data_IF_830276992572
#
_entry.id   IF_830276992572
#
_cell.length_a   1.000
_cell.length_b   1.000
_cell.length_c   1.000
_cell.angle_alpha   90.00
_cell.angle_beta   90.00
_cell.angle_gamma   90.00
#
_symmetry.space_group_name_H-M   'P 1'
#
loop_
_entity.id
_entity.type
_entity.pdbx_description
1 polymer ?
#
# COMPACT_ATOMS: atom_id res chain seq x y z
N UNK A 1 36.99 -36.48 41.58
CA UNK A 1 35.21 -35.71 41.70
C UNK A 1 35.73 -34.09 41.17
N UNK A 2 35.48 -33.69 39.77
CA UNK A 2 35.88 -32.68 39.30
C UNK A 2 34.98 -31.45 39.27
N UNK A 3 34.57 -30.38 39.94
CA UNK A 3 33.70 -29.56 40.09
C UNK A 3 33.86 -28.68 38.66
N UNK A 4 33.08 -29.34 37.74
CA UNK A 4 33.00 -27.90 36.46
C UNK A 4 31.96 -26.91 37.02
N UNK A 5 32.60 -25.29 37.58
CA UNK A 5 31.89 -24.24 37.44
C UNK A 5 31.41 -24.32 35.82
N UNK A 6 29.98 -24.02 35.93
CA UNK A 6 29.62 -23.47 35.14
C UNK A 6 29.55 -22.08 34.75
N UNK A 7 30.24 -21.02 33.68
CA UNK A 7 30.27 -19.78 33.86
C UNK A 7 28.48 -18.86 33.82
N UNK A 8 28.06 -18.53 34.50
CA UNK A 8 26.94 -17.53 35.26
C UNK A 8 27.18 -16.87 33.78
N UNK A 9 26.59 -16.21 32.31
CA UNK A 9 26.20 -15.51 31.51
C UNK A 9 25.17 -14.49 32.14
N UNK A 10 25.13 -13.48 32.11
CA UNK A 10 24.60 -12.59 32.59
C UNK A 10 23.41 -12.47 31.47
N UNK A 11 21.99 -12.95 32.06
CA UNK A 11 20.85 -12.40 31.34
C UNK A 11 20.57 -11.06 31.73
N UNK A 12 20.90 -10.44 30.91
CA UNK A 12 20.81 -8.71 30.30
C UNK A 12 18.73 -9.22 30.55
N UNK A 13 18.06 -7.84 31.03
CA UNK A 13 16.78 -7.98 30.23
C UNK A 13 16.19 -8.33 28.94
N UNK A 14 15.25 -9.71 29.01
CA UNK A 14 15.21 -9.74 27.31
C UNK A 14 14.55 -8.30 26.72
N UNK A 15 13.95 -7.74 27.23
CA UNK A 15 13.82 -6.30 26.25
C UNK A 15 14.60 -5.56 25.86
N UNK A 16 15.85 -5.61 26.79
CA UNK A 16 17.02 -4.56 26.19
C UNK A 16 17.47 -4.49 24.67
N UNK A 17 18.00 -3.56 24.12
CA UNK A 17 18.73 -3.51 22.72
C UNK A 17 20.08 -3.85 22.70
N UNK A 18 20.76 -4.12 22.02
CA UNK A 18 22.40 -4.04 22.30
C UNK A 18 23.16 -3.11 22.39
N UNK A 19 23.77 -3.45 22.64
CA UNK A 19 24.80 -1.98 23.69
C UNK A 19 25.24 -0.80 22.20
N UNK A 20 25.42 -1.00 21.27
CA UNK A 20 25.50 -0.43 20.00
C UNK A 20 24.31 0.34 19.34
N UNK A 21 23.20 -0.34 19.23
CA UNK A 21 22.08 0.38 18.88
C UNK A 21 21.43 0.58 20.52
N UNK A 22 22.05 0.89 21.52
CA UNK A 22 21.19 1.42 22.70
C UNK A 22 22.38 2.45 22.41
N UNK A 23 23.37 2.38 22.48
CA UNK A 23 24.16 3.67 22.23
C UNK A 23 23.72 4.96 21.65
N UNK A 24 23.10 4.20 20.02
CA UNK A 24 23.00 4.82 18.91
C UNK A 24 21.39 5.71 19.07
N UNK A 25 20.44 5.25 19.53
CA UNK A 25 19.35 5.50 19.81
C UNK A 25 19.22 6.15 21.18
N UNK A 26 20.00 6.40 22.31
CA UNK A 26 20.12 7.62 23.49
C UNK A 26 20.97 8.39 22.89
N UNK A 27 22.28 8.57 22.36
CA UNK A 27 23.08 9.71 21.58
C UNK A 27 21.95 10.34 21.03
N UNK A 28 20.94 10.08 20.54
CA UNK A 28 19.87 11.24 19.54
C UNK A 28 18.83 11.66 20.50
N UNK A 29 18.74 13.13 19.53
CA UNK A 29 17.78 14.09 20.36
C UNK A 29 16.50 13.48 19.76
N UNK A 30 15.72 12.87 19.94
CA UNK A 30 14.57 12.18 19.16
C UNK A 30 13.39 13.61 19.94
N UNK A 31 13.59 14.39 20.53
CA UNK A 31 12.80 15.36 20.65
C UNK A 31 12.45 16.42 19.62
N UNK A 32 14.11 16.71 19.19
CA UNK A 32 14.13 17.27 17.73
C UNK A 32 13.52 16.40 16.29
N UNK A 33 13.16 15.36 16.34
CA UNK A 33 12.70 14.76 15.27
C UNK A 33 11.99 14.28 15.17
N UNK A 34 10.84 15.28 14.55
CA UNK A 34 9.45 13.97 14.57
C UNK A 34 9.04 13.03 13.25
N UNK A 35 8.87 12.14 13.62
CA UNK A 35 7.61 11.10 12.57
C UNK A 35 6.57 11.66 12.22
N UNK A 36 6.29 11.71 10.69
CA UNK A 36 4.44 11.59 10.73
C UNK A 36 3.78 12.58 11.30
N UNK A 37 3.43 11.76 12.58
CA UNK A 37 2.13 11.70 13.22
C UNK A 37 2.85 11.98 15.13
N UNK A 38 3.91 12.72 14.96
CA UNK A 38 4.94 13.15 16.52
C UNK A 38 3.49 14.11 16.90
N UNK A 39 3.37 13.73 18.18
CA UNK A 39 2.60 14.99 19.33
C UNK A 39 0.97 14.09 19.14
N UNK A 40 0.68 13.32 18.06
CA UNK A 40 -0.32 12.68 18.24
C UNK A 40 -0.80 11.88 19.13
N UNK A 41 -2.48 11.88 19.56
CA UNK A 41 -2.37 10.97 20.99
C UNK A 41 -2.65 9.15 20.38
N UNK A 42 -2.47 8.70 20.91
CA UNK A 42 -2.14 7.09 21.16
C UNK A 42 -1.11 6.91 20.32
N UNK A 43 -0.37 7.81 19.55
CA UNK A 43 0.99 7.64 18.55
C UNK A 43 2.28 6.93 19.20
N UNK A 44 2.59 6.00 19.07
CA UNK A 44 4.22 5.84 19.41
C UNK A 44 5.26 6.63 19.38
N UNK A 45 6.12 7.20 19.88
CA UNK A 45 7.34 8.10 19.53
C UNK A 45 8.39 7.17 19.28
N UNK A 46 9.26 7.12 17.99
CA UNK A 46 10.24 6.52 17.45
C UNK A 46 11.08 5.77 18.18
N UNK A 47 11.72 6.29 19.66
CA UNK A 47 12.31 5.39 20.60
C UNK A 47 11.58 3.94 20.97
N UNK A 48 10.04 4.51 21.56
CA UNK A 48 9.47 3.16 21.75
C UNK A 48 9.40 1.97 20.78
N UNK A 49 8.92 2.77 19.21
CA UNK A 49 8.47 1.56 17.85
C UNK A 49 10.50 1.09 17.80
N UNK A 50 11.29 1.58 17.98
CA UNK A 50 12.59 0.78 17.97
C UNK A 50 13.35 0.04 18.90
N UNK A 51 13.02 0.43 20.17
CA UNK A 51 12.51 -0.54 21.43
C UNK A 51 11.61 -1.89 21.15
N UNK A 52 10.66 -1.64 20.79
CA UNK A 52 9.41 -2.71 20.39
C UNK A 52 10.17 -3.78 19.43
N UNK A 53 11.12 -3.47 18.56
CA UNK A 53 11.61 -4.06 17.61
C UNK A 53 12.17 -5.98 17.99
N UNK A 54 12.56 -5.97 19.06
CA UNK A 54 13.24 -6.76 19.46
C UNK A 54 12.52 -7.63 20.80
N UNK A 55 11.14 -6.87 20.75
CA UNK A 55 10.25 -7.29 22.26
C UNK A 55 10.17 -8.82 21.76
N UNK A 56 10.32 -10.03 23.40
CA UNK A 56 9.46 -11.27 23.29
C UNK A 56 8.23 -11.21 22.19
N UNK A 57 7.68 -10.42 22.81
CA UNK A 57 5.99 -10.36 22.23
C UNK A 57 5.60 -10.42 20.63
N UNK A 58 5.40 -11.09 19.63
CA UNK A 58 4.94 -11.40 18.43
C UNK A 58 4.38 -10.42 17.39
N UNK A 59 3.35 -10.20 18.72
CA UNK A 59 2.39 -9.39 18.48
C UNK A 59 3.08 -7.93 18.27
N UNK A 60 3.12 -7.54 19.47
CA UNK A 60 3.97 -6.57 19.19
C UNK A 60 4.99 -5.81 19.01
N UNK A 61 5.80 -6.87 18.29
CA UNK A 61 7.10 -6.60 17.50
C UNK A 61 6.58 -6.48 16.18
N UNK A 62 5.39 -6.97 15.57
CA UNK A 62 4.51 -6.83 14.20
C UNK A 62 4.41 -5.73 14.04
N UNK A 63 3.61 -4.84 15.26
CA UNK A 63 2.97 -3.48 14.85
C UNK A 63 4.30 -2.88 14.65
N UNK A 64 5.06 -3.06 15.79
CA UNK A 64 6.51 -2.18 16.16
C UNK A 64 7.02 -2.23 14.20
N UNK A 65 7.20 -3.21 13.32
CA UNK A 65 7.41 -3.36 12.06
C UNK A 65 6.54 -2.66 11.58
N UNK A 66 5.38 -2.57 11.75
CA UNK A 66 4.33 -1.53 10.86
C UNK A 66 4.62 -0.56 11.27
N UNK A 67 4.33 -0.31 12.05
CA UNK A 67 4.69 1.40 12.53
C UNK A 67 6.42 2.08 12.07
N UNK A 68 7.33 1.31 11.70
CA UNK A 68 8.33 1.64 10.81
C UNK A 68 7.85 2.26 9.67
N UNK A 69 7.09 1.74 8.93
CA UNK A 69 6.70 1.80 7.44
C UNK A 69 5.52 2.72 7.63
N UNK A 70 4.78 2.99 8.39
CA UNK A 70 3.41 3.47 8.57
C UNK A 70 4.05 5.05 9.09
N UNK A 71 4.78 5.32 9.88
CA UNK A 71 5.40 6.56 10.78
C UNK A 71 6.60 6.88 10.24
N UNK A 72 7.51 6.38 9.82
CA UNK A 72 8.94 6.44 9.58
C UNK A 72 9.16 6.54 7.94
N UNK A 73 8.39 5.80 7.17
CA UNK A 73 8.49 6.08 5.38
C UNK A 73 6.84 6.09 5.21
N UNK A 74 5.97 7.06 5.73
CA UNK A 74 4.70 7.23 5.17
C UNK A 74 5.05 7.94 4.16
N UNK A 75 4.21 7.50 2.69
CA UNK A 75 3.78 7.68 1.61
C UNK A 75 5.53 7.43 0.93
N UNK A 76 6.36 6.99 1.21
CA UNK A 76 7.72 7.03 0.67
C UNK A 76 8.43 8.18 0.88
N UNK A 77 8.26 8.99 1.72
CA UNK A 77 8.80 9.68 2.04
C UNK A 77 9.77 10.05 3.31
N UNK A 78 10.85 10.13 3.50
CA UNK A 78 12.01 10.78 4.70
C UNK A 78 11.30 11.71 5.52
N UNK A 79 11.50 11.56 6.92
CA UNK A 79 10.73 12.41 8.19
C UNK A 79 12.98 12.93 8.66
N UNK A 80 12.61 14.09 9.78
CA UNK A 80 13.77 14.06 10.57
C UNK A 80 13.95 12.98 11.43
N UNK A 81 13.32 11.89 12.16
CA UNK A 81 13.30 10.80 12.48
C UNK A 81 14.03 9.43 11.74
N UNK A 82 13.66 9.56 10.34
CA UNK A 82 14.06 8.47 9.38
C UNK A 82 15.45 8.05 9.43
N UNK A 83 16.42 9.20 9.47
CA UNK A 83 17.77 8.97 9.42
C UNK A 83 18.51 8.05 10.53
N UNK A 84 17.53 8.74 11.37
CA UNK A 84 18.26 8.12 12.40
C UNK A 84 18.07 6.66 13.21
N UNK A 85 16.60 6.86 12.60
CA UNK A 85 16.39 5.38 12.92
C UNK A 85 16.99 4.11 12.14
N UNK A 86 16.95 4.43 10.84
CA UNK A 86 17.79 3.76 9.74
C UNK A 86 19.09 3.49 10.66
N UNK A 87 19.65 4.02 11.18
CA UNK A 87 20.83 3.45 11.79
C UNK A 87 20.91 3.01 13.21
N UNK A 88 19.86 3.18 13.67
CA UNK A 88 19.42 1.97 14.86
C UNK A 88 19.08 1.32 14.75
N UNK A 89 18.57 0.85 13.97
CA UNK A 89 17.67 -0.34 12.87
C UNK A 89 18.94 -1.63 12.45
N UNK A 90 19.82 -0.63 11.90
CA UNK A 90 21.40 -1.86 11.15
C UNK A 90 22.19 -1.67 12.02
N UNK A 91 22.10 -1.23 13.59
CA UNK A 91 22.72 -1.66 14.64
C UNK A 91 21.85 -3.26 15.08
N UNK A 92 21.12 -3.27 14.97
CA UNK A 92 19.91 -4.30 14.86
C UNK A 92 20.47 -5.77 14.47
N UNK A 93 20.73 -5.60 13.47
CA UNK A 93 20.73 -7.18 12.38
C UNK A 93 21.32 -8.24 13.01
N UNK A 94 23.05 -7.77 13.61
CA UNK A 94 23.46 -8.63 14.22
C UNK A 94 22.74 -9.20 15.42
N UNK A 95 21.79 -8.88 16.05
CA UNK A 95 20.95 -9.63 17.23
C UNK A 95 20.65 -10.28 16.86
N UNK A 96 20.71 -12.18 17.58
CA UNK A 96 20.34 -12.99 16.91
C UNK A 96 18.68 -13.48 17.28
N UNK A 97 17.97 -12.47 17.73
CA UNK A 97 16.61 -12.45 18.08
C UNK A 97 15.93 -11.81 16.51
N UNK A 98 16.66 -11.34 15.72
CA UNK A 98 16.19 -10.98 14.34
C UNK A 98 16.47 -12.32 13.63
N UNK A 99 16.66 -13.27 13.85
CA UNK A 99 16.10 -14.51 13.43
C UNK A 99 15.11 -15.01 13.24
N UNK A 100 13.96 -14.97 14.41
CA UNK A 100 12.29 -15.14 14.56
C UNK A 100 12.15 -14.93 13.32
N UNK A 101 11.05 -15.81 12.96
CA UNK A 101 10.24 -15.66 12.11
C UNK A 101 8.85 -14.53 11.94
N UNK A 102 8.51 -14.30 11.14
CA UNK A 102 7.03 -13.68 11.23
C UNK A 102 6.71 -13.62 10.22
N UNK A 103 5.07 -12.91 10.13
CA UNK A 103 4.66 -12.52 8.97
C UNK A 103 4.22 -10.85 9.08
N UNK A 104 4.73 -9.99 7.90
CA UNK A 104 4.43 -8.80 8.16
C UNK A 104 3.62 -8.45 6.99
N UNK A 105 3.07 -7.43 7.24
CA UNK A 105 2.46 -6.89 6.58
C UNK A 105 2.48 -6.83 5.25
N UNK A 106 3.85 -5.92 4.76
CA UNK A 106 4.03 -5.54 3.58
C UNK A 106 4.30 -6.76 2.53
N UNK A 107 4.49 -7.59 2.91
CA UNK A 107 5.08 -8.99 1.81
C UNK A 107 4.52 -10.29 2.11
N UNK A 108 4.30 -11.18 1.19
CA UNK A 108 3.72 -12.12 1.74
C UNK A 108 4.57 -13.39 2.00
N UNK A 109 3.86 -14.07 2.64
CA UNK A 109 5.01 -14.99 3.08
C UNK A 109 5.69 -14.98 4.63
N UNK A 110 6.12 -16.10 5.43
CA UNK A 110 7.30 -16.13 7.00
C UNK A 110 8.57 -15.76 6.26
N UNK A 111 9.19 -14.95 7.05
CA UNK A 111 10.45 -14.60 6.89
C UNK A 111 11.42 -13.99 8.12
N UNK A 112 12.56 -14.49 8.43
CA UNK A 112 13.44 -13.83 9.20
C UNK A 112 12.72 -12.37 9.98
N UNK A 113 12.93 -11.74 11.15
CA UNK A 113 12.87 -9.96 10.96
C UNK A 113 14.40 -9.39 10.95
N UNK A 114 15.21 -10.45 10.52
CA UNK A 114 16.60 -9.90 9.72
C UNK A 114 16.53 -9.28 8.46
N UNK A 115 15.52 -10.45 7.83
CA UNK A 115 14.98 -10.22 6.28
C UNK A 115 13.95 -8.89 5.94
N UNK A 116 13.27 -8.84 7.01
CA UNK A 116 12.30 -7.41 7.25
C UNK A 116 12.94 -6.45 7.66
N UNK A 117 13.87 -6.08 8.89
CA UNK A 117 14.54 -4.67 8.58
C UNK A 117 15.53 -4.39 7.51
N UNK A 118 15.77 -5.59 6.77
CA UNK A 118 16.24 -5.00 5.86
C UNK A 118 15.91 -4.51 4.32
N UNK A 119 14.45 -5.00 4.17
CA UNK A 119 13.24 -4.64 3.61
C UNK A 119 13.20 -3.03 3.38
N UNK A 120 12.78 -2.81 4.72
CA UNK A 120 12.50 -1.39 5.45
C UNK A 120 13.71 -0.58 5.04
N UNK A 121 15.25 -0.95 4.91
CA UNK A 121 16.59 -0.36 5.25
C UNK A 121 16.70 0.09 3.49
N UNK A 122 15.87 -1.21 2.88
CA UNK A 122 16.05 -1.22 1.44
C UNK A 122 14.91 -0.09 0.61
N UNK A 123 13.68 0.21 1.00
CA UNK A 123 12.90 0.98 1.00
C UNK A 123 13.08 2.53 1.49
N UNK A 124 14.04 2.95 3.08
CA UNK A 124 15.06 3.59 2.81
C UNK A 124 16.02 4.26 1.58
N UNK A 125 16.21 2.92 1.63
CA UNK A 125 17.47 3.59 0.55
C UNK A 125 17.14 3.95 -0.80
N UNK A 126 15.93 3.19 -1.23
CA UNK A 126 15.28 3.89 -2.61
C UNK A 126 14.61 5.20 -2.69
N UNK A 127 14.04 5.61 -1.02
CA UNK A 127 13.74 6.84 -1.06
C UNK A 127 14.80 7.96 -0.93
N UNK A 128 15.88 7.58 -0.23
CA UNK A 128 16.90 8.36 -0.11
C UNK A 128 18.07 8.78 -1.24
N UNK A 129 17.68 8.19 -2.44
CA UNK A 129 18.02 7.98 -3.72
C UNK A 129 17.72 9.31 -4.63
N UNK A 130 16.31 9.38 -4.29
CA UNK A 130 15.39 10.35 -5.15
C UNK A 130 15.93 11.77 -4.38
N UNK A 131 15.49 12.75 -5.53
CA UNK A 131 15.72 14.19 -5.32
C UNK A 131 14.77 14.72 -4.60
N UNK A 132 14.48 16.20 -4.26
CA UNK A 132 14.07 16.85 -3.41
C UNK A 132 12.33 17.18 -4.19
N UNK A 133 13.06 17.50 -5.74
CA UNK A 133 12.04 17.45 -6.59
C UNK A 133 10.86 16.47 -6.92
N UNK A 134 11.37 14.91 -6.16
CA UNK A 134 10.26 13.75 -6.51
C UNK A 134 9.34 13.99 -5.08
N UNK A 135 9.49 15.29 -4.17
CA UNK A 135 8.46 15.59 -3.72
C UNK A 135 8.40 14.37 -1.90
N UNK A 136 9.76 13.52 -2.23
CA UNK A 136 9.98 12.45 -0.71
C UNK A 136 10.19 12.82 0.20
N UNK A 137 10.58 14.18 0.63
CA UNK A 137 11.15 15.18 1.87
C UNK A 137 11.65 16.23 1.93
N UNK A 138 11.61 17.07 3.01
CA UNK A 138 12.41 18.28 2.75
C UNK A 138 14.25 17.81 2.41
N UNK A 139 14.49 18.92 2.04
CA UNK A 139 16.00 19.16 1.49
C UNK A 139 17.18 18.56 2.66
N UNK A 140 16.98 18.71 3.92
CA UNK A 140 17.41 19.06 5.00
C UNK A 140 17.38 17.46 5.63
N UNK A 141 16.51 16.72 5.66
CA UNK A 141 16.19 15.03 6.21
C UNK A 141 16.28 14.56 4.82
N UNK A 142 16.11 14.88 3.81
CA UNK A 142 16.82 13.89 2.39
C UNK A 142 18.63 13.95 2.73
N UNK A 143 18.90 15.01 2.86
CA UNK A 143 20.70 15.16 2.99
C UNK A 143 20.97 14.43 4.38
N UNK A 144 20.06 14.17 5.08
CA UNK A 144 20.63 13.72 6.75
C UNK A 144 20.35 11.90 6.01
N UNK A 145 19.40 11.32 5.30
CA UNK A 145 18.89 10.07 4.51
C UNK A 145 20.59 9.93 3.98
N UNK A 146 21.00 10.70 2.89
CA UNK A 146 22.08 10.62 1.94
C UNK A 146 23.13 10.21 2.71
N UNK A 147 23.89 11.01 4.01
CA UNK A 147 24.72 10.93 4.81
C UNK A 147 24.64 9.76 5.66
N UNK A 148 23.80 9.18 5.86
CA UNK A 148 23.60 7.67 6.54
C UNK A 148 23.87 6.56 5.50
N UNK A 149 24.11 6.48 4.24
CA UNK A 149 24.43 5.85 3.40
C UNK A 149 25.47 4.82 3.42
N UNK A 150 26.45 5.55 3.53
CA UNK A 150 27.85 4.90 4.11
C UNK A 150 28.15 3.88 4.79
N UNK A 151 27.20 4.28 6.44
CA UNK A 151 27.51 3.40 7.30
C UNK A 151 26.31 2.42 7.15
N UNK A 152 24.97 2.80 6.67
CA UNK A 152 23.87 1.25 6.40
C UNK A 152 25.42 0.47 5.34
N UNK A 153 25.77 0.37 4.41
CA UNK A 153 25.96 -0.06 3.78
C UNK A 153 27.13 -1.02 4.77
N UNK A 154 28.17 -0.37 5.35
CA UNK A 154 28.90 -1.15 5.95
C UNK A 154 28.25 -2.01 6.91
N UNK A 155 27.00 -1.96 7.38
CA UNK A 155 26.91 -2.56 8.54
C UNK A 155 25.76 -3.64 7.77
N UNK A 156 25.34 -3.71 6.34
CA UNK A 156 24.77 -4.16 5.81
C UNK A 156 25.57 -5.80 4.77
N UNK A 157 26.75 -4.96 4.32
CA UNK A 157 27.63 -5.84 3.63
C UNK A 157 27.63 -7.08 3.95
N UNK A 158 28.31 -7.59 5.16
CA UNK A 158 28.16 -8.96 5.93
C UNK A 158 26.61 -10.14 5.25
N UNK A 159 25.72 -9.32 4.88
CA UNK A 159 24.51 -9.97 5.18
C UNK A 159 24.13 -10.47 3.47
N UNK A 160 24.76 -10.10 2.38
CA UNK A 160 25.04 -9.71 1.18
C UNK A 160 25.22 -11.26 0.53
N UNK A 161 26.38 -11.85 1.57
CA UNK A 161 26.50 -13.29 1.68
C UNK A 161 25.98 -14.19 2.60
N UNK A 162 24.67 -14.01 2.98
CA UNK A 162 23.96 -14.53 4.01
C UNK A 162 23.99 -16.19 3.62
N UNK A 163 23.58 -17.20 4.89
CA UNK A 163 23.29 -18.48 4.44
C UNK A 163 21.49 -18.54 3.99
N UNK A 164 21.09 -17.57 4.70
CA UNK A 164 19.79 -17.90 4.61
C UNK A 164 19.38 -16.79 3.05
N UNK A 165 18.64 -17.25 2.49
CA UNK A 165 18.13 -16.82 0.93
C UNK A 165 17.91 -15.59 1.16
N UNK A 166 16.49 -15.66 2.04
CA UNK A 166 15.89 -14.82 2.04
C UNK A 166 16.43 -13.00 2.89
N UNK A 167 17.40 -13.58 3.82
CA UNK A 167 18.61 -12.43 4.39
C UNK A 167 19.53 -12.02 3.36
N UNK A 168 19.89 -12.61 2.21
CA UNK A 168 21.03 -12.45 1.56
C UNK A 168 20.30 -11.30 0.16
N UNK A 169 19.18 -11.79 -0.06
CA UNK A 169 18.51 -11.48 -1.59
C UNK A 169 17.55 -9.80 -0.34
N UNK A 170 17.52 -9.85 0.53
CA UNK A 170 17.16 -8.39 1.08
C UNK A 170 18.52 -7.37 1.61
N UNK A 171 19.16 -8.01 1.64
CA UNK A 171 20.69 -6.99 1.78
C UNK A 171 21.15 -6.65 1.09
N UNK A 172 20.77 -7.67 -0.84
CA UNK A 172 21.51 -7.37 -2.03
C UNK A 172 21.06 -6.19 -2.42
N UNK A 173 19.00 -6.47 -2.40
CA UNK A 173 18.47 -5.27 -2.58
C UNK A 173 18.69 -3.92 -2.00
N UNK A 174 18.98 -4.10 -0.53
CA UNK A 174 19.58 -2.80 -0.02
C UNK A 174 20.77 -2.32 -0.01
N UNK A 175 21.66 -3.07 -0.11
CA UNK A 175 22.67 -2.61 -0.79
C UNK A 175 22.66 -2.09 -2.52
N UNK A 176 21.98 -2.72 -2.93
CA UNK A 176 21.62 -1.96 -4.69
C UNK A 176 21.85 -0.71 -4.67
N UNK A 177 20.34 -0.43 -3.71
CA UNK A 177 19.91 1.21 -3.61
C UNK A 177 20.71 1.78 -3.13
N UNK A 178 21.25 1.56 -1.89
CA UNK A 178 22.69 2.41 -1.66
C UNK A 178 23.94 2.67 -2.34
N UNK A 179 24.11 1.90 -3.48
CA UNK A 179 25.03 1.99 -4.69
C UNK A 179 24.86 3.27 -5.19
N UNK A 180 23.60 3.60 -4.77
CA UNK A 180 23.10 5.36 -5.41
C UNK A 180 24.19 6.25 -5.21
N UNK A 181 24.55 6.60 -4.06
CA UNK A 181 25.45 6.44 -3.18
C UNK A 181 27.17 7.22 -4.33
N UNK A 182 27.04 8.26 -4.49
CA UNK A 182 28.69 8.43 -5.24
C UNK A 182 30.37 8.30 -4.84
N UNK A 183 30.11 8.12 -3.29
CA UNK A 183 30.95 7.20 -2.31
C UNK A 183 31.11 5.68 -2.57
N UNK A 184 29.61 5.33 -2.82
CA UNK A 184 30.07 3.76 -2.76
C UNK A 184 29.76 3.12 -4.14
N UNK A 185 30.43 3.94 -4.95
CA UNK A 185 30.14 3.49 -6.66
C UNK A 185 31.53 2.73 -7.02
N UNK A 186 32.47 2.69 -6.38
CA UNK A 186 33.72 1.85 -6.58
C UNK A 186 33.61 0.24 -5.88
N UNK A 187 32.41 0.08 -5.37
CA UNK A 187 32.05 -1.09 -4.52
C UNK A 187 31.00 -1.96 -5.68
N UNK A 188 30.50 -0.88 -6.79
CA UNK A 188 29.59 -1.42 -7.99
C UNK A 188 30.07 -3.31 -8.42
N UNK A 189 31.08 -3.00 -8.94
CA UNK A 189 31.40 -4.14 -9.49
C UNK A 189 32.03 -5.47 -8.22
N UNK A 190 31.61 -5.32 -7.16
CA UNK A 190 31.31 -6.44 -6.39
C UNK A 190 30.62 -7.20 -6.05
N UNK A 191 29.39 -5.92 -5.87
CA UNK A 191 27.72 -6.66 -5.83
C UNK A 191 27.09 -6.70 -7.20
N UNK A 192 27.28 -6.44 -8.56
CA UNK A 192 26.80 -6.30 -9.75
C UNK A 192 26.82 -7.50 -10.27
N UNK A 193 27.87 -9.07 -10.15
CA UNK A 193 26.78 -10.10 -10.38
C UNK A 193 26.03 -10.67 -9.68
N UNK A 194 25.91 -10.53 -8.23
CA UNK A 194 25.22 -11.07 -7.00
C UNK A 194 24.12 -10.52 -7.72
N UNK A 195 23.47 -9.05 -7.41
CA UNK A 195 22.08 -8.44 -8.03
C UNK A 195 21.54 -8.74 -9.50
N UNK A 196 22.48 -9.36 -10.41
CA UNK A 196 22.08 -9.75 -11.47
C UNK A 196 22.01 -11.79 -10.86
N UNK A 197 22.10 -12.02 -10.69
CA UNK A 197 22.32 -13.92 -10.75
C UNK A 197 20.96 -13.77 -9.23
N UNK A 198 20.95 -13.19 -8.26
CA UNK A 198 19.87 -13.22 -7.39
C UNK A 198 18.69 -12.86 -7.73
N UNK A 199 18.55 -11.63 -7.55
CA UNK A 199 17.37 -10.01 -7.77
C UNK A 199 16.68 -10.42 -8.58
N UNK A 200 17.01 -10.41 -9.76
CA UNK A 200 17.13 -10.30 -11.23
C UNK A 200 16.01 -12.08 -11.74
N UNK A 201 16.18 -13.11 -10.66
CA UNK A 201 15.13 -14.35 -10.95
C UNK A 201 14.39 -14.02 -9.88
N UNK A 202 14.80 -13.61 -8.94
CA UNK A 202 13.51 -13.66 -7.51
C UNK A 202 12.61 -13.69 -7.42
N UNK A 203 11.76 -14.40 -6.86
CA UNK A 203 9.83 -14.50 -6.75
C UNK A 203 9.29 -13.36 -6.56
N UNK A 204 9.92 -12.27 -5.42
CA UNK A 204 9.95 -11.04 -4.99
C UNK A 204 10.26 -9.80 -6.58
N UNK A 205 8.87 -9.61 -7.14
CA UNK A 205 9.03 -8.52 -8.64
C UNK A 205 9.86 -7.20 -7.83
N UNK A 206 9.44 -7.05 -6.51
CA UNK A 206 10.19 -5.62 -6.76
C UNK A 206 11.77 -5.72 -6.26
N UNK A 207 12.14 -6.42 -5.77
CA UNK A 207 13.78 -7.03 -6.25
C UNK A 207 13.91 -7.22 -7.45
N UNK A 208 12.97 -7.82 -8.36
CA UNK A 208 13.91 -8.14 -10.02
C UNK A 208 13.19 -6.79 -10.59
N UNK A 209 12.27 -5.62 -9.85
CA UNK A 209 12.36 -4.15 -10.08
C UNK A 209 13.77 -3.48 -9.98
N UNK A 210 14.28 -3.41 -8.47
CA UNK A 210 15.38 -2.60 -8.17
C UNK A 210 16.72 -3.98 -9.15
N UNK A 211 16.78 -4.84 -9.40
CA UNK A 211 18.13 -5.54 -10.15
C UNK A 211 17.85 -4.66 -11.91
N UNK A 212 16.74 -4.62 -12.04
CA UNK A 212 16.83 -3.97 -13.46
C UNK A 212 16.98 -1.95 -13.61
N UNK A 213 16.60 -1.75 -12.49
CA UNK A 213 16.64 -0.61 -12.45
C UNK A 213 18.11 0.02 -12.10
N UNK A 214 19.18 -0.78 -10.95
CA UNK A 214 20.29 -0.61 -10.51
C UNK A 214 21.31 -0.80 -11.94
N UNK A 215 21.14 -2.04 -12.30
CA UNK A 215 22.12 -2.82 -13.75
C UNK A 215 21.72 -1.93 -14.38
N UNK A 216 20.97 -1.33 -15.24
CA UNK A 216 20.85 -0.04 -16.05
C UNK A 216 21.66 0.68 -16.15
N UNK A 217 21.37 1.02 -14.41
CA UNK A 217 21.95 2.49 -13.99
C UNK A 217 23.88 2.80 -13.63
N UNK A 218 23.82 1.20 -13.80
CA UNK A 218 25.81 0.96 -13.92
C UNK A 218 26.13 0.47 -15.44
N UNK A 219 25.47 0.62 -16.11
CA UNK A 219 25.56 0.92 -18.10
C UNK A 219 25.72 -0.66 -18.01
N UNK A 220 25.13 -2.06 -17.27
CA UNK A 220 24.85 -3.06 -17.67
C UNK A 220 23.87 -3.43 -18.42
N UNK A 221 23.87 -4.55 -19.64
CA UNK A 221 22.79 -4.66 -20.39
C UNK A 221 21.72 -5.45 -19.37
N UNK A 222 20.44 -5.14 -19.48
CA UNK A 222 19.19 -5.71 -19.04
C UNK A 222 18.13 -5.97 -20.13
N UNK A 223 18.43 -5.75 -21.18
CA UNK A 223 17.80 -6.23 -22.31
C UNK A 223 16.90 -7.42 -22.37
N UNK A 224 18.08 -8.44 -21.77
CA UNK A 224 17.51 -10.24 -21.67
C UNK A 224 16.57 -10.16 -20.44
N UNK A 225 16.63 -9.09 -19.36
CA UNK A 225 16.06 -8.95 -17.79
C UNK A 225 14.81 -8.84 -18.50
N UNK A 226 14.27 -7.43 -19.19
CA UNK A 226 13.21 -6.88 -19.36
C UNK A 226 11.98 -7.45 -20.54
N UNK A 227 12.76 -8.32 -21.76
CA UNK A 227 12.25 -9.42 -22.47
C UNK A 227 11.75 -10.78 -21.40
N UNK A 228 12.33 -11.15 -20.74
CA UNK A 228 11.62 -12.14 -19.62
C UNK A 228 11.14 -11.78 -18.81
N UNK A 229 10.67 -10.63 -18.12
CA UNK A 229 9.56 -10.03 -17.19
C UNK A 229 8.28 -9.53 -18.42
N UNK A 230 8.81 -9.14 -19.17
CA UNK A 230 7.45 -9.15 -20.63
C UNK A 230 6.67 -10.36 -20.65
N UNK A 231 7.65 -11.06 -21.43
CA UNK A 231 7.02 -12.80 -21.24
C UNK A 231 6.20 -13.04 -20.35
N UNK A 232 6.86 -13.15 -18.96
CA UNK A 232 6.53 -13.82 -17.93
C UNK A 232 5.35 -12.82 -17.36
N UNK A 233 4.70 -11.67 -18.28
CA UNK A 233 3.78 -10.97 -17.40
C UNK A 233 2.70 -11.23 -18.22
N UNK A 234 3.04 -11.29 -19.99
CA UNK A 234 2.24 -11.81 -21.17
C UNK A 234 1.88 -13.19 -20.83
N UNK A 235 2.68 -14.11 -20.14
CA UNK A 235 2.16 -15.39 -19.64
C UNK A 235 1.11 -15.71 -18.94
N UNK A 236 0.92 -14.63 -17.68
CA UNK A 236 0.93 -14.70 -16.36
C UNK A 236 -1.11 -14.17 -17.46
N UNK A 237 -1.13 -12.62 -18.14
CA UNK A 237 -1.83 -12.45 -18.66
C UNK A 237 -2.94 -13.53 -19.05
N UNK A 238 -2.35 -14.23 -20.06
CA UNK A 238 -2.64 -15.36 -20.84
C UNK A 238 -3.22 -16.48 -19.92
N UNK A 239 -2.63 -16.78 -19.48
CA UNK A 239 -3.22 -18.03 -18.61
C UNK A 239 -4.29 -17.54 -17.11
N UNK A 240 -4.35 -15.76 -16.97
CA UNK A 240 -5.47 -15.51 -16.41
C UNK A 240 -6.86 -15.74 -17.47
N UNK A 241 -6.73 -14.72 -18.56
CA UNK A 241 -7.54 -14.91 -19.50
C UNK A 241 -8.18 -16.15 -19.83
N UNK A 242 -7.29 -17.26 -19.59
CA UNK A 242 -8.01 -18.64 -19.71
C UNK A 242 -8.74 -19.24 -18.57
N UNK A 243 -7.94 -19.05 -17.38
CA UNK A 243 -8.56 -19.70 -16.41
C UNK A 243 -9.89 -18.57 -16.26
N UNK A 244 -10.42 -17.54 -16.69
CA UNK A 244 -11.21 -16.99 -16.25
C UNK A 244 -12.22 -17.51 -17.21
N UNK A 245 -12.38 -17.74 -18.59
CA UNK A 245 -13.01 -18.24 -19.07
C UNK A 245 -13.98 -20.07 -18.90
N UNK A 246 -14.79 -20.24 -18.76
CA UNK A 246 -15.15 -21.28 -17.50
C UNK A 246 -15.80 -22.28 -18.92
N UNK A 247 -15.82 -21.68 -19.86
CA UNK A 247 -15.51 -22.66 -21.42
C UNK A 247 -14.65 -22.72 -22.50
N UNK A 248 -13.64 -22.21 -21.84
CA UNK A 248 -12.37 -22.04 -22.61
C UNK A 248 -11.35 -23.26 -22.57
N UNK A 249 -10.88 -23.70 -23.74
CA UNK A 249 -9.93 -25.14 -24.13
C UNK A 249 -8.90 -24.54 -23.38
N UNK A 250 -8.41 -25.46 -22.36
CA UNK A 250 -7.44 -25.00 -21.27
C UNK A 250 -7.45 -24.65 -19.78
N UNK A 251 -9.09 -23.94 -19.82
CA UNK A 251 -9.32 -23.71 -18.09
C UNK A 251 -7.87 -24.46 -17.23
N UNK A 252 -8.63 -25.78 -17.05
CA UNK A 252 -7.87 -26.49 -15.68
C UNK A 252 -6.26 -26.68 -15.98
N UNK A 253 -6.07 -26.22 -17.11
CA UNK A 253 -4.28 -26.31 -17.51
C UNK A 253 -3.63 -24.73 -17.27
N UNK A 254 -4.30 -24.00 -16.99
CA UNK A 254 -4.07 -22.61 -16.73
C UNK A 254 -4.13 -22.35 -15.59
N UNK A 255 -4.93 -22.85 -14.52
CA UNK A 255 -5.07 -22.92 -13.34
C UNK A 255 -4.34 -23.44 -12.48
N UNK A 256 -4.23 -24.51 -12.78
CA UNK A 256 -2.47 -25.51 -12.58
C UNK A 256 -1.49 -25.09 -13.02
N UNK A 257 -1.25 -24.34 -13.71
CA UNK A 257 0.07 -23.52 -14.08
C UNK A 257 0.17 -21.88 -13.18
N UNK A 258 -1.16 -21.47 -12.84
CA UNK A 258 -1.23 -20.38 -11.95
C UNK A 258 -0.61 -20.70 -10.53
N UNK A 259 -1.16 -21.80 -10.13
CA UNK A 259 -1.21 -22.25 -8.65
C UNK A 259 0.33 -22.85 -8.50
N UNK A 260 0.98 -23.08 -9.97
CA UNK A 260 2.32 -23.44 -9.58
C UNK A 260 3.63 -22.55 -9.78
N UNK A 261 2.98 -21.34 -9.95
CA UNK A 261 3.76 -19.71 -10.24
C UNK A 261 4.11 -19.58 -9.05
N UNK A 262 5.47 -18.94 -8.88
CA UNK A 262 6.28 -18.72 -7.29
C UNK A 262 5.12 -17.53 -7.00
N UNK A 263 4.46 -17.37 -5.83
CA UNK A 263 4.02 -16.50 -5.09
C UNK A 263 4.79 -15.33 -5.24
N UNK A 264 4.30 -14.44 -6.09
CA UNK A 264 5.06 -12.76 -5.70
C UNK A 264 5.43 -12.13 -4.32
N UNK A 265 6.36 -12.19 -3.51
CA UNK A 265 6.54 -12.09 -2.64
C UNK A 265 6.49 -10.77 -1.57
N UNK A 266 6.62 -9.23 -3.40
CA UNK A 266 6.22 -7.86 -3.13
C UNK A 266 4.71 -7.83 -3.09
N UNK A 267 4.08 -8.52 -4.03
CA UNK A 267 2.81 -8.42 -4.02
C UNK A 267 2.38 -8.55 -2.12
N UNK A 268 1.68 -7.75 -2.21
CA UNK A 268 0.75 -7.92 -0.60
C UNK A 268 -0.14 -9.01 -0.80
N UNK A 269 -0.58 -10.18 0.28
CA UNK A 269 -0.83 -11.20 0.26
C UNK A 269 -1.68 -11.14 0.35
N UNK A 270 -2.85 -11.29 -0.57
CA UNK A 270 -4.38 -11.65 -0.54
C UNK A 270 -4.71 -12.74 1.01
N UNK A 271 -4.93 -12.63 1.79
CA UNK A 271 -5.18 -13.64 2.86
C UNK A 271 -6.08 -14.64 2.60
N UNK A 272 -5.57 -15.13 2.06
CA UNK A 272 -5.64 -16.91 2.21
C UNK A 272 -5.46 -17.63 3.48
N UNK A 273 -7.06 -17.09 4.05
CA UNK A 273 -7.44 -17.43 5.34
C UNK A 273 -7.72 -19.17 5.07
N UNK A 274 -6.62 -20.41 5.03
CA UNK A 274 -7.10 -21.37 5.18
C UNK A 274 -7.92 -21.32 6.71
N UNK A 275 -9.11 -21.43 6.57
CA UNK A 275 -10.01 -22.10 7.58
C UNK A 275 -9.55 -23.46 7.32
N UNK A 276 -9.39 -24.06 8.71
CA UNK A 276 -9.66 -26.06 7.91
C UNK A 276 -11.67 -25.81 8.08
N UNK A 277 -11.69 -26.44 6.92
CA UNK A 277 -13.27 -26.49 6.57
C UNK A 277 -14.07 -27.00 7.72
N UNK A 278 -15.05 -25.97 8.52
CA UNK A 278 -16.30 -26.26 8.82
C UNK A 278 -16.97 -27.55 7.56
N UNK A 279 -18.02 -28.33 7.70
CA UNK A 279 -18.20 -29.20 7.06
C UNK A 279 -19.56 -27.88 5.96
N UNK A 280 -19.27 -28.32 4.61
CA UNK A 280 -20.15 -27.82 3.94
C UNK A 280 -21.59 -27.66 4.31
N UNK A 281 -21.94 -26.07 3.93
CA UNK A 281 -23.37 -25.70 4.00
C UNK A 281 -24.14 -26.58 3.18
N UNK A 282 -25.43 -27.55 3.13
CA UNK A 282 -25.70 -27.73 2.45
C UNK A 282 -27.27 -26.91 2.30
N UNK A 283 -27.43 -26.52 1.29
CA UNK A 283 -28.41 -25.67 0.63
C UNK A 283 -27.73 -23.81 0.13
N UNK A 284 -28.02 -23.62 -0.83
CA UNK A 284 -28.04 -22.65 -1.69
C UNK A 284 -29.11 -21.82 -0.92
N UNK A 285 -29.21 -20.65 -0.53
CA UNK A 285 -30.21 -19.91 -0.07
C UNK A 285 -30.47 -18.96 -1.00
N UNK A 286 -31.72 -18.91 -1.44
CA UNK A 286 -32.38 -17.34 -2.26
C UNK A 286 -31.31 -15.93 -2.50
N UNK A 287 -30.91 -15.42 -3.81
CA UNK A 287 -30.58 -14.30 -3.53
C UNK A 287 -31.14 -13.44 -2.32
N UNK A 288 -29.55 -12.61 -1.92
CA UNK A 288 -30.30 -11.56 -0.90
C UNK A 288 -31.04 -10.41 -1.58
N UNK A 289 -32.30 -9.69 -0.83
CA UNK A 289 -32.59 -8.35 -1.26
C UNK A 289 -31.55 -7.23 -1.76
N UNK A 290 -31.77 -6.46 -3.13
CA UNK A 290 -30.90 -5.47 -3.48
C UNK A 290 -31.06 -4.00 -2.24
N UNK A 291 -29.91 -3.17 -2.03
CA UNK A 291 -30.04 -2.52 -0.71
C UNK A 291 -31.26 -1.42 -1.41
N UNK A 292 -31.48 -1.11 -0.29
CA UNK A 292 -32.97 0.06 0.18
C UNK A 292 -32.19 1.44 -0.17
N UNK A 293 -33.08 1.98 -0.75
CA UNK A 293 -32.72 3.21 -1.07
C UNK A 293 -32.39 4.39 -0.12
N UNK A 294 -32.05 5.58 -0.10
CA UNK A 294 -31.64 6.48 1.22
C UNK A 294 -32.95 6.62 1.86
N UNK A 295 -33.12 6.30 2.86
CA UNK A 295 -34.63 6.34 3.91
C UNK A 295 -34.15 8.32 4.28
N UNK A 296 -35.12 8.98 4.18
CA UNK A 296 -35.21 10.17 4.26
C UNK A 296 -35.21 10.39 5.93
N UNK A 297 -33.80 11.55 6.34
CA UNK A 297 -33.78 11.40 7.89
C UNK A 297 -34.88 12.66 8.44
N UNK A 298 -35.22 12.80 9.79
CA UNK A 298 -35.41 14.09 10.00
C UNK A 298 -34.50 15.31 9.49
N UNK A 299 -35.27 16.12 8.81
CA UNK A 299 -34.34 17.35 8.33
C UNK A 299 -34.38 17.24 6.79
N UNK A 300 -34.58 16.12 5.98
CA UNK A 300 -34.54 16.00 4.39
C UNK A 300 -35.90 16.61 4.12
N UNK A 301 -36.84 17.80 4.71
CA UNK A 301 -37.99 18.33 4.21
C UNK A 301 -37.83 19.38 3.00
N UNK A 302 -38.78 19.13 1.87
CA UNK A 302 -38.18 20.43 1.04
C UNK A 302 -38.67 21.44 1.28
N UNK A 303 -37.06 22.44 1.31
CA UNK A 303 -36.93 23.73 1.68
C UNK A 303 -35.94 23.85 2.95
N UNK A 304 -35.21 22.58 3.44
CA UNK A 304 -34.24 22.86 4.54
C UNK A 304 -33.00 22.77 4.20
N UNK A 305 -32.47 24.20 4.65
CA UNK A 305 -31.14 24.16 4.48
C UNK A 305 -29.75 23.91 5.33
N UNK A 306 -29.97 22.59 6.30
CA UNK A 306 -29.05 22.37 6.99
C UNK A 306 -28.12 21.91 6.34
N UNK A 307 -26.51 21.63 7.29
CA UNK A 307 -25.42 21.67 7.10
C UNK A 307 -25.47 19.80 6.92
N UNK A 308 -26.59 19.08 7.46
CA UNK A 308 -26.65 18.15 7.38
C UNK A 308 -28.27 17.21 6.63
N UNK A 309 -28.07 18.30 5.78
CA UNK A 309 -29.54 17.57 4.28
C UNK A 309 -29.05 16.58 3.48
N UNK A 310 -29.58 15.55 3.61
CA UNK A 310 -29.52 14.26 2.98
C UNK A 310 -30.78 14.56 1.48
N UNK A 311 -30.13 14.48 0.21
CA UNK A 311 -31.21 14.52 -1.00
C UNK A 311 -32.06 13.44 -1.28
N UNK A 312 -33.39 13.64 -1.40
CA UNK A 312 -34.11 12.64 -1.98
C UNK A 312 -34.21 11.86 -3.15
N UNK A 313 -34.61 11.15 -3.18
CA UNK A 313 -34.44 9.69 -4.31
C UNK A 313 -34.42 10.49 -5.87
N UNK A 314 -36.04 11.90 -5.25
CA UNK A 314 -36.19 12.27 -6.24
C UNK A 314 -35.41 13.05 -7.28
N UNK A 315 -34.71 14.00 -5.92
CA UNK A 315 -34.17 14.80 -6.36
C UNK A 315 -32.45 14.70 -6.90
N UNK A 316 -31.71 12.87 -6.69
CA UNK A 316 -30.79 12.66 -7.31
C UNK A 316 -30.75 12.55 -8.81
N UNK A 317 -29.97 12.85 -9.43
CA UNK A 317 -29.78 12.56 -10.70
C UNK A 317 -29.46 10.83 -10.69
N UNK A 318 -30.29 9.69 -11.77
CA UNK A 318 -29.58 8.28 -11.55
C UNK A 318 -28.74 8.08 -12.50
N UNK A 319 -27.99 7.69 -12.03
CA UNK A 319 -26.52 7.26 -12.73
C UNK A 319 -26.22 5.98 -13.08
N UNK A 320 -26.01 5.10 -14.03
CA UNK A 320 -25.18 3.98 -14.22
C UNK A 320 -23.26 3.74 -14.01
N UNK A 321 -23.45 2.78 -12.98
CA UNK A 321 -21.75 2.53 -13.19
C UNK A 321 -21.76 1.49 -13.84
N UNK A 322 -20.99 1.19 -14.52
CA UNK A 322 -19.84 -0.02 -15.52
C UNK A 322 -18.58 0.26 -15.32
N UNK A 323 -18.37 -1.16 -14.40
CA UNK A 323 -16.60 -1.15 -13.92
C UNK A 323 -15.72 -0.87 -15.09
N UNK A 324 -14.75 -0.21 -14.67
CA UNK A 324 -13.87 0.44 -15.27
C UNK A 324 -13.99 0.94 -16.72
N UNK A 325 -15.42 1.47 -17.32
CA UNK A 325 -15.72 2.03 -17.94
C UNK A 325 -15.58 3.70 -17.75
N UNK A 326 -16.69 3.83 -16.53
CA UNK A 326 -17.23 4.95 -16.15
C UNK A 326 -18.58 5.17 -15.50
N UNK A 327 -18.88 6.44 -14.84
CA UNK A 327 -20.36 6.29 -14.24
C UNK A 327 -20.77 7.71 -14.43
N UNK A 328 -21.93 7.47 -14.64
CA UNK A 328 -23.07 8.20 -15.19
C UNK A 328 -22.50 8.95 -16.49
N UNK A 329 -22.81 10.02 -17.05
CA UNK A 329 -21.99 10.60 -18.29
C UNK A 329 -20.28 10.51 -18.38
N UNK A 330 -19.94 10.22 -17.23
CA UNK A 330 -18.35 9.94 -17.10
C UNK A 330 -17.45 8.86 -17.36
N UNK A 331 -16.41 8.96 -18.17
CA UNK A 331 -15.72 7.86 -18.64
C UNK A 331 -14.33 7.74 -17.83
N UNK A 332 -13.66 6.90 -17.32
CA UNK A 332 -12.23 7.08 -17.11
C UNK A 332 -11.32 7.36 -17.93
N UNK A 333 -10.15 8.07 -17.67
CA UNK A 333 -9.44 8.60 -18.75
C UNK A 333 -9.70 10.49 -19.29
N UNK A 334 -11.19 10.52 -19.22
CA UNK A 334 -11.61 11.66 -19.44
C UNK A 334 -10.51 13.29 -19.10
N UNK A 335 -10.47 13.69 -19.66
CA UNK A 335 -10.06 15.23 -19.21
C UNK A 335 -11.29 16.29 -18.45
N UNK A 336 -10.17 16.89 -18.04
CA UNK A 336 -11.24 18.65 -16.81
C UNK A 336 -12.29 19.26 -17.78
N UNK A 337 -11.93 18.95 -18.95
CA UNK A 337 -12.64 20.33 -20.35
C UNK A 337 -13.45 19.08 -20.94
N UNK A 338 -13.92 17.75 -21.02
CA UNK A 338 -14.32 16.59 -21.23
C UNK A 338 -15.40 16.44 -20.16
N UNK A 339 -15.22 16.40 -19.00
CA UNK A 339 -15.85 16.32 -17.45
C UNK A 339 -17.08 17.51 -17.83
N UNK A 340 -16.51 18.52 -17.49
CA UNK A 340 -16.96 19.97 -17.49
C UNK A 340 -18.31 20.14 -18.75
N UNK A 341 -17.61 19.44 -19.68
CA UNK A 341 -18.72 19.27 -20.81
C UNK A 341 -19.89 18.51 -20.73
N UNK A 342 -19.50 17.16 -20.62
CA UNK A 342 -20.11 16.43 -19.96
C UNK A 342 -21.58 16.60 -18.99
N UNK A 343 -21.13 17.58 -18.10
CA UNK A 343 -21.59 17.47 -17.12
C UNK A 343 -22.55 18.89 -17.10
N UNK A 344 -21.78 19.69 -18.05
CA UNK A 344 -22.66 21.08 -18.39
C UNK A 344 -22.61 21.73 -16.86
N UNK A 345 -21.40 21.55 -16.05
CA UNK A 345 -21.04 22.47 -14.51
C UNK A 345 -19.52 22.26 -14.67
N UNK A 346 -19.58 23.93 -14.12
CA UNK A 346 -17.71 23.94 -14.60
C UNK A 346 -17.09 23.82 -13.11
N UNK A 347 -15.76 23.43 -12.62
CA UNK A 347 -15.07 23.23 -11.59
C UNK A 347 -15.78 24.06 -10.32
N UNK A 348 -16.34 24.09 -9.09
CA UNK A 348 -16.29 24.64 -7.82
C UNK A 348 -15.12 24.90 -7.18
N UNK A 349 -14.30 23.65 -6.99
CA UNK A 349 -12.74 23.56 -6.22
C UNK A 349 -11.90 23.12 -7.32
N UNK A 350 -10.97 23.27 -7.59
CA UNK A 350 -9.99 22.70 -8.18
C UNK A 350 -8.48 22.63 -7.40
N UNK A 351 -8.07 21.56 -7.08
CA UNK A 351 -6.64 21.67 -6.45
C UNK A 351 -5.66 21.03 -7.30
N UNK A 352 -4.25 21.19 -7.35
CA UNK A 352 -3.06 20.83 -7.97
C UNK A 352 -1.99 20.80 -7.03
N UNK A 353 -1.27 19.55 -7.54
CA UNK A 353 -0.15 19.53 -7.06
C UNK A 353 1.23 20.06 -7.91
N UNK A 354 2.24 20.67 -7.37
CA UNK A 354 3.28 20.53 -8.19
C UNK A 354 3.99 19.54 -8.20
N UNK A 355 4.59 19.51 -10.10
CA UNK A 355 4.94 18.60 -10.55
C UNK A 355 6.13 19.27 -11.62
N UNK A 356 7.43 18.80 -11.19
CA UNK A 356 8.57 19.37 -11.93
C UNK A 356 8.38 21.36 -12.01
N UNK A 357 7.93 21.69 -13.13
CA UNK A 357 8.05 23.27 -13.64
C UNK A 357 6.54 23.16 -13.83
N UNK A 358 6.04 22.28 -13.45
CA UNK A 358 4.19 22.31 -13.69
C UNK A 358 3.32 22.32 -12.56
N UNK A 359 2.05 22.63 -12.62
CA UNK A 359 0.97 22.45 -11.78
C UNK A 359 0.29 21.15 -12.80
N UNK A 360 -0.17 20.39 -11.47
CA UNK A 360 -1.02 18.84 -12.37
C UNK A 360 -2.21 18.40 -11.49
N UNK A 361 -3.29 18.88 -12.08
CA UNK A 361 -4.31 18.59 -11.44
C UNK A 361 -4.70 17.43 -10.35
N UNK A 362 -5.28 17.48 -9.35
CA UNK A 362 -5.15 16.76 -8.64
C UNK A 362 -6.89 16.12 -8.43
N UNK A 363 -7.82 17.06 -7.94
CA UNK A 363 -8.84 17.30 -7.88
C UNK A 363 -9.59 18.22 -8.54
N UNK A 364 -10.67 17.75 -8.36
CA UNK A 364 -11.90 19.38 -8.77
C UNK A 364 -13.10 18.53 -8.41
N UNK A 365 -13.72 19.39 -7.71
CA UNK A 365 -15.16 19.44 -7.13
C UNK A 365 -16.86 19.70 -8.23
N UNK A 366 -17.34 18.86 -8.13
CA UNK A 366 -18.70 19.59 -8.85
C UNK A 366 -19.58 19.67 -7.81
N UNK A 367 -19.64 20.95 -7.57
CA UNK A 367 -20.68 21.16 -5.73
C UNK A 367 -22.56 20.96 -6.74
N UNK A 368 -22.59 21.64 -7.67
CA UNK A 368 -23.71 21.00 -8.21
C UNK A 368 -23.97 19.45 -8.21
N UNK A 369 -23.20 18.85 -8.94
CA UNK A 369 -23.64 17.29 -9.15
C UNK A 369 -23.75 16.75 -8.15
N UNK A 370 -23.06 17.20 -7.40
CA UNK A 370 -22.10 16.56 -5.85
C UNK A 370 -20.89 15.42 -6.13
N UNK A 371 -19.99 15.35 -7.01
CA UNK A 371 -19.04 14.61 -7.13
C UNK A 371 -17.85 15.31 -6.88
N UNK A 372 -16.77 14.42 -6.66
CA UNK A 372 -15.20 14.47 -6.91
C UNK A 372 -14.51 14.14 -8.10
N UNK A 373 -14.20 14.30 -9.05
CA UNK A 373 -13.37 13.66 -10.20
C UNK A 373 -11.53 14.08 -9.18
N UNK A 374 -11.51 13.00 -9.61
CA UNK A 374 -10.00 12.66 -9.56
C UNK A 374 -8.78 12.40 -10.17
N UNK A 375 -7.40 12.98 -10.61
CA UNK A 375 -6.69 13.01 -12.10
C UNK A 375 -5.74 12.71 -11.46
N UNK A 376 -5.29 11.62 -12.51
CA UNK A 376 -3.25 11.31 -12.45
C UNK A 376 -3.21 11.29 -14.21
N UNK A 377 -1.82 12.16 -14.42
CA UNK A 377 -0.77 12.83 -15.54
C UNK A 377 -2.36 13.34 -16.25
N UNK A 378 -3.59 14.42 -16.06
CA UNK A 378 -4.41 14.70 -16.19
C UNK A 378 -5.70 14.17 -16.59
N UNK A 379 -5.99 12.76 -16.46
CA UNK A 379 -7.13 11.77 -16.51
C UNK A 379 -7.23 11.33 -15.36
N UNK A 380 -8.89 11.32 -16.13
CA UNK A 380 -9.90 10.88 -14.77
C UNK A 380 -9.38 9.21 -14.65
N UNK A 381 -8.92 9.36 -13.38
CA UNK A 381 -8.87 7.63 -12.62
C UNK A 381 -10.04 7.43 -11.39
N UNK A 382 -10.52 8.52 -11.04
CA UNK A 382 -11.55 8.01 -9.73
C UNK A 382 -12.51 9.46 -9.95
N UNK A 383 -13.88 8.63 -9.35
CA UNK A 383 -15.04 9.53 -9.20
C UNK A 383 -15.36 9.14 -8.05
N UNK A 384 -15.81 9.95 -6.78
CA UNK A 384 -15.78 9.74 -5.81
C UNK A 384 -17.59 10.71 -5.95
N UNK A 385 -18.93 10.10 -5.13
CA UNK A 385 -20.10 10.88 -5.42
C UNK A 385 -20.43 11.12 -3.79
N UNK A 386 -20.92 12.32 -3.94
CA UNK A 386 -21.02 12.87 -2.34
C UNK A 386 -22.58 11.82 -1.49
N UNK A 387 -22.62 10.97 -0.43
CA UNK A 387 -23.45 10.38 0.06
C UNK A 387 -24.79 11.73 -0.15
N UNK A 388 -24.56 12.71 0.32
CA UNK A 388 -25.56 13.54 1.04
C UNK A 388 -26.59 14.31 -0.54
N UNK A 389 -25.84 14.85 -1.49
CA UNK A 389 -25.65 15.12 -2.30
C UNK A 389 -25.82 15.07 -3.84
N UNK A 390 -25.05 14.06 -3.86
CA UNK A 390 -24.42 13.49 -5.43
C UNK A 390 -25.33 12.56 -6.02
N UNK A 391 -25.50 11.89 -6.91
CA UNK A 391 -25.98 11.25 -8.01
C UNK A 391 -25.94 10.02 -7.38
N UNK A 392 -27.63 9.30 -7.25
CA UNK A 392 -28.30 7.88 -6.92
C UNK A 392 -27.10 7.12 -8.32
N UNK A 393 -26.02 6.53 -7.85
CA UNK A 393 -25.38 5.40 -8.61
C UNK A 393 -25.65 4.27 -8.45
N UNK A 394 -25.76 3.49 -9.51
CA UNK A 394 -26.93 2.21 -9.92
C UNK A 394 -25.55 1.36 -10.29
N UNK A 395 -25.34 -0.09 -9.76
CA UNK A 395 -24.85 -0.75 -10.38
C UNK A 395 -25.90 -2.49 -10.99
N UNK A 396 -26.16 -1.94 -12.02
CA UNK A 396 -27.73 -3.13 -12.52
C UNK A 396 -28.77 -2.21 -11.79
N UNK A 397 -29.52 -3.10 -10.83
CA UNK A 397 -30.58 -2.47 -10.50
C UNK A 397 -30.68 -1.71 -8.85
N UNK A 398 -29.40 -2.05 -8.38
CA UNK A 398 -28.94 -1.20 -7.00
C UNK A 398 -28.49 -0.62 -6.71
N UNK A 399 -28.92 0.38 -5.73
CA UNK A 399 -28.15 1.37 -5.14
C UNK A 399 -27.21 1.20 -4.40
N UNK A 400 -26.42 2.82 -4.56
CA UNK A 400 -24.76 2.34 -4.09
C UNK A 400 -25.03 3.88 -3.25
N UNK A 401 -25.50 4.66 -3.80
CA UNK A 401 -24.75 6.26 -3.02
C UNK A 401 -26.03 6.36 -1.71
N UNK A 402 -25.55 6.68 -1.00
CA UNK A 402 -26.81 6.82 -0.02
C UNK A 402 -27.57 5.78 0.84
N UNK A 403 -26.99 4.63 0.60
CA UNK A 403 -27.41 3.76 1.67
C UNK A 403 -26.70 3.02 2.46
N UNK A 404 -27.56 1.90 3.54
CA UNK A 404 -26.77 1.97 4.61
C UNK A 404 -26.15 0.85 4.63
N UNK A 405 -24.21 1.19 4.63
CA UNK A 405 -23.04 0.55 4.09
C UNK A 405 -23.23 -0.74 4.61
N UNK A 406 -24.03 -1.58 5.46
CA UNK A 406 -23.98 -3.07 5.81
C UNK A 406 -24.58 -3.33 4.63
N UNK A 407 -25.82 -2.87 4.11
CA UNK A 407 -26.58 -3.25 2.80
C UNK A 407 -25.87 -3.39 1.91
N UNK A 408 -25.28 -2.70 1.26
CA UNK A 408 -24.55 -2.42 0.38
C UNK A 408 -22.86 -3.65 0.07
N UNK A 409 -22.42 -3.34 1.36
CA UNK A 409 -21.58 -4.47 1.48
C UNK A 409 -22.08 -5.96 1.55
N UNK A 410 -23.09 -6.06 1.98
CA UNK A 410 -23.74 -8.01 2.62
C UNK A 410 -24.31 -8.20 0.95
N UNK A 411 -24.95 -6.96 -0.20
CA UNK A 411 -25.14 -7.00 -1.12
C UNK A 411 -24.07 -7.54 -2.48
N UNK A 412 -23.19 -6.77 -2.39
CA UNK A 412 -22.11 -6.64 -3.02
C UNK A 412 -21.29 -8.29 -2.89
N UNK A 413 -20.83 -8.25 -1.37
CA UNK A 413 -20.05 -9.34 -1.22
C UNK A 413 -21.37 -10.75 -1.54
N UNK A 414 -22.55 -11.21 -1.72
CA UNK A 414 -23.00 -12.14 -2.57
C UNK A 414 -23.07 -12.27 -3.89
N UNK A 415 -22.76 -11.07 -4.62
CA UNK A 415 -22.81 -10.52 -5.88
C UNK A 415 -21.88 -10.91 -6.36
N UNK A 416 -20.32 -10.25 -6.44
CA UNK A 416 -19.11 -11.38 -6.82
C UNK A 416 -18.73 -12.36 -6.72
N UNK A 417 -19.03 -13.39 -7.88
CA UNK A 417 -18.13 -14.53 -7.95
C UNK A 417 -17.25 -14.55 -6.80
N UNK A 418 -17.43 -15.67 -5.63
CA UNK A 418 -16.78 -15.77 -4.68
C UNK A 418 -14.60 -16.34 -5.56
N UNK A 419 -14.39 -15.68 -6.63
CA UNK A 419 -13.15 -15.88 -7.04
C UNK A 419 -12.39 -15.12 -6.12
N UNK A 420 -11.24 -16.08 -5.43
CA UNK A 420 -10.25 -15.36 -4.44
C UNK A 420 -10.08 -13.94 -4.05
N UNK A 421 -10.05 -12.74 -4.21
CA UNK A 421 -9.72 -11.58 -3.82
C UNK A 421 -10.19 -10.67 -4.29
N UNK A 422 -11.87 -10.75 -5.30
CA UNK A 422 -12.31 -9.29 -5.41
C UNK A 422 -12.87 -8.48 -4.40
N UNK A 423 -13.28 -9.44 -3.14
CA UNK A 423 -13.01 -8.39 -1.73
C UNK A 423 -11.74 -7.88 -0.60
N UNK A 424 -11.53 -6.81 -0.90
CA UNK A 424 -10.55 -6.07 0.50
C UNK A 424 -10.93 -5.70 1.06
N UNK A 425 -10.18 -4.84 1.85
CA UNK A 425 -10.37 -3.47 2.91
C UNK A 425 -9.35 -2.31 2.84
N UNK A 426 -9.86 -0.94 2.25
CA UNK A 426 -8.84 0.07 2.71
C UNK A 426 -8.36 -0.40 3.92
N UNK A 427 -7.11 0.71 4.08
CA UNK A 427 -6.86 0.66 6.24
C UNK A 427 -7.40 2.08 6.74
N UNK A 428 -8.56 2.28 6.25
CA UNK A 428 -9.78 3.15 6.62
C UNK A 428 -11.08 1.99 7.01
N UNK A 429 -10.79 0.69 6.49
CA UNK A 429 -12.03 0.19 7.20
C UNK A 429 -13.24 -0.26 5.63
N UNK A 430 -12.40 0.29 4.73
CA UNK A 430 -13.90 0.90 3.74
C UNK A 430 -13.90 -0.95 2.83
N UNK A 431 -14.59 -1.49 2.45
CA UNK A 431 -14.68 -2.76 1.70
C UNK A 431 -14.23 -2.03 -0.11
N UNK A 432 -13.63 -2.61 -0.56
CA UNK A 432 -12.94 -2.56 -1.64
C UNK A 432 -13.08 -3.52 -2.78
N UNK A 433 -14.16 -3.48 -3.48
CA UNK A 433 -14.07 -4.55 -4.26
C UNK A 433 -13.34 -4.46 -5.94
N UNK A 434 -12.56 -4.99 -5.73
CA UNK A 434 -11.14 -4.97 -6.50
C UNK A 434 -11.63 -5.00 -8.07
N UNK A 435 -12.16 -6.31 -8.13
CA UNK A 435 -13.07 -6.50 -9.66
C UNK A 435 -14.03 -5.75 -10.73
N UNK A 436 -14.50 -4.67 -9.41
CA UNK A 436 -15.49 -4.25 -9.48
C UNK A 436 -14.57 -2.44 -10.33
N UNK A 437 -13.47 -2.27 -9.25
CA UNK A 437 -13.08 -1.17 -9.77
C UNK A 437 -14.07 -0.29 -8.53
N UNK A 438 -14.34 -0.35 -7.65
CA UNK A 438 -15.02 0.34 -6.68
C UNK A 438 -15.11 0.41 -4.74
N UNK A 439 -14.85 0.88 -4.72
CA UNK A 439 -14.61 1.57 -2.73
C UNK A 439 -15.64 2.13 -2.58
N UNK A 440 -16.30 1.25 -1.42
CA UNK A 440 -17.36 1.39 -0.32
C UNK A 440 -17.12 2.60 0.99
N UNK A 441 -17.14 3.80 0.71
CA UNK A 441 -16.40 4.10 1.91
C UNK A 441 -17.74 5.35 2.68
N UNK A 442 -17.74 5.01 3.91
CA UNK A 442 -18.51 6.06 4.81
C UNK A 442 -18.57 7.31 4.75
N UNK A 443 -19.59 8.58 4.73
CA UNK A 443 -20.30 9.24 4.96
C UNK A 443 -20.94 9.67 5.86
N UNK A 444 -21.04 10.60 7.35
CA UNK A 444 -21.47 10.07 8.28
C UNK A 444 -22.20 11.89 8.75
N UNK A 445 -22.98 12.06 8.11
CA UNK A 445 -23.97 13.31 8.68
C UNK A 445 -24.56 12.96 10.16
N UNK A 446 -23.69 13.43 10.53
CA UNK A 446 -24.49 13.87 12.29
C UNK A 446 -24.42 12.29 12.63
N UNK A 447 -25.66 11.72 13.01
CA UNK A 447 -26.03 9.84 13.58
C UNK A 447 -26.42 9.12 12.03
N UNK A 448 -25.85 9.64 11.30
CA UNK A 448 -26.48 8.77 10.31
C UNK A 448 -25.13 8.21 9.37
N UNK A 449 -24.85 7.07 9.18
CA UNK A 449 -24.02 6.64 7.82
C UNK A 449 -24.33 6.07 7.30
N UNK A 450 -24.07 6.92 6.14
CA UNK A 450 -24.26 6.46 4.75
C UNK A 450 -23.59 6.09 3.20
N UNK A 451 -23.48 5.42 2.68
CA UNK A 451 -22.21 5.24 1.49
C UNK A 451 -22.26 6.20 0.49
N UNK A 452 -20.69 6.62 0.68
CA UNK A 452 -20.30 7.13 -0.44
C UNK A 452 -19.17 6.68 -1.06
N UNK A 453 -19.64 6.18 -2.15
CA UNK A 453 -18.96 4.92 -3.72
C UNK A 453 -17.74 5.72 -4.09
N UNK A 454 -16.92 5.53 -4.06
CA UNK A 454 -15.70 5.70 -5.25
C UNK A 454 -15.40 4.75 -5.92
N UNK A 455 -15.36 5.31 -7.37
CA UNK A 455 -15.53 4.26 -8.61
C UNK A 455 -13.85 4.53 -9.26
N UNK A 456 -13.35 3.62 -9.59
CA UNK A 456 -12.26 3.69 -9.85
C UNK A 456 -11.55 2.77 -10.97
N UNK A 457 -10.46 3.72 -11.98
CA UNK A 457 -9.81 3.04 -13.10
C UNK A 457 -8.99 1.75 -12.24
N UNK A 458 -8.77 0.64 -13.01
CA UNK A 458 -8.18 -0.73 -12.17
C UNK A 458 -6.93 -0.18 -12.04
N UNK A 459 -5.98 0.42 -12.20
CA UNK A 459 -4.64 0.93 -12.24
C UNK A 459 -4.32 1.89 -11.25
N UNK A 460 -5.56 2.44 -10.44
CA UNK A 460 -5.85 2.95 -8.84
C UNK A 460 -6.17 2.07 -8.09
N UNK A 461 -6.19 1.28 -8.00
CA UNK A 461 -6.32 0.40 -6.87
C UNK A 461 -5.55 0.17 -5.43
N UNK A 462 -4.42 0.56 -5.85
CA UNK A 462 -3.57 0.79 -4.31
C UNK A 462 -3.95 2.40 -4.08
N UNK A 463 -5.62 2.31 -3.26
CA UNK A 463 -6.01 3.63 -3.08
C UNK A 463 -5.25 4.27 -2.04
N UNK A 464 -4.64 3.67 -1.04
CA UNK A 464 -4.03 4.06 -0.16
C UNK A 464 -2.95 5.30 -0.61
N UNK A 465 -2.14 4.63 -1.80
CA UNK A 465 -1.40 5.73 -2.57
C UNK A 465 -1.31 6.65 -3.76
N UNK A 466 -2.65 6.52 -4.09
CA UNK A 466 -3.48 7.49 -5.32
C UNK A 466 -4.36 8.32 -5.05
N UNK A 467 -5.21 8.18 -3.87
CA UNK A 467 -5.87 9.37 -3.51
C UNK A 467 -5.88 10.46 -2.72
N UNK A 468 -5.71 11.39 -2.54
CA UNK A 468 -5.48 12.44 -2.01
C UNK A 468 -5.84 12.62 -0.53
N UNK A 469 -4.73 13.38 -0.03
CA UNK A 469 -5.41 13.48 1.64
C UNK A 469 -6.59 14.18 1.76
N UNK A 470 -7.15 14.97 1.13
CA UNK A 470 -8.40 15.64 0.99
C UNK A 470 -9.14 14.65 0.68
N UNK A 471 -9.53 13.44 0.00
CA UNK A 471 -10.16 12.51 -0.17
C UNK A 471 -10.44 11.85 1.41
N UNK A 472 -9.22 11.60 1.95
CA UNK A 472 -9.62 10.74 3.60
C UNK A 472 -10.06 11.66 4.68
N UNK A 473 -9.79 12.94 4.37
CA UNK A 473 -10.47 14.04 5.38
C UNK A 473 -11.64 14.27 5.01
N UNK A 474 -11.92 13.73 3.84
CA UNK A 474 -13.78 14.26 2.97
C UNK A 474 -14.91 13.98 4.46
N UNK A 475 -14.92 14.61 5.25
CA UNK A 475 -16.20 14.39 6.26
C UNK A 475 -17.73 14.57 5.42
#
# INVERSE_FOLDING_TARGET
MINESTPDLPDGPADSLPPAAQAELTGTAWEELPHFCTGRHDVPDTPNILGAVLTADPAHRVRAVGDLYRLLLHQARVFPATAPAALVLARLLDDPRTLAEGRWERRAGRRPLRAELLNWLASFADIARLDVEDGVGAARDLAAARAARPVLHDCIADFCDADDPLVREAALAATALLLADPCLVSSVPRYAPAVRAVLAVSADSYYRWIARERLAAWGESVTGLVAAEEEHRAALDRAHALADDPFGEGQEQAIRWLEAQPEDTAAPKQRARRHEDPPAPTHAAPPEPAPEPPVPAPGSEAGYQGPWRIARQEERAEWTFTPYVGVGPLHFGMTLEEITHALSEGPAVSSYFAHGDGQQLNYVDFAEIGIRALFEEGRLGCVAVNALTGPQVRLEAAPLTGCAPSQVEDWLVHRTTLQSGSLTYSPAADPVFVDLGLAIRSQRPGDIVLTRPLFLLHDWLDLWHSLPSEEWNYA
#
